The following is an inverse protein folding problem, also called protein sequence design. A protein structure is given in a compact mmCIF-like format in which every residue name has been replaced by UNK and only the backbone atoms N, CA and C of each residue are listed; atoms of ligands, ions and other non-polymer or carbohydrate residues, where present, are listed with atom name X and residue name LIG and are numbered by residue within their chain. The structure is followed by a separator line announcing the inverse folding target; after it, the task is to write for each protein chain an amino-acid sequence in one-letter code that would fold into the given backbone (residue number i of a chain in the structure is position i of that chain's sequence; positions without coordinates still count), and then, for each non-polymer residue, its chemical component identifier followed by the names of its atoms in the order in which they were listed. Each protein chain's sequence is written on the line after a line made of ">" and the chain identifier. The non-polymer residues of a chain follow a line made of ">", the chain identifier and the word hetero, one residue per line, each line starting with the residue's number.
data_IF_913331818296
#
_entry.id   IF_913331818296
#
_cell.length_a   1.000
_cell.length_b   1.000
_cell.length_c   1.000
_cell.angle_alpha   90.00
_cell.angle_beta   90.00
_cell.angle_gamma   90.00
#
_symmetry.space_group_name_H-M   'P 1'
#
loop_
_entity.id
_entity.type
_entity.pdbx_description
1 polymer ?
#
# COMPACT_ATOMS: atom_id res chain seq x y z
N UNK A 1 -13.76 11.84 -36.60
CA UNK A 1 -14.21 12.65 -35.13
C UNK A 1 -14.50 11.45 -34.09
N UNK A 2 -14.96 10.31 -34.00
CA UNK A 2 -15.25 9.59 -32.89
C UNK A 2 -14.22 8.84 -32.65
N UNK A 3 -13.01 8.22 -33.18
CA UNK A 3 -12.07 7.68 -33.14
C UNK A 3 -11.29 8.17 -32.55
N UNK A 4 -10.39 9.58 -32.02
CA UNK A 4 -10.08 10.21 -31.35
C UNK A 4 -10.42 10.20 -30.07
N UNK A 5 -12.20 10.45 -29.26
CA UNK A 5 -12.50 10.31 -28.06
C UNK A 5 -12.32 9.03 -27.77
N UNK A 6 -12.74 8.10 -28.89
CA UNK A 6 -12.23 6.66 -28.07
C UNK A 6 -11.22 6.03 -27.66
N UNK A 7 -10.31 6.74 -28.12
CA UNK A 7 -8.98 6.22 -27.91
C UNK A 7 -8.99 6.78 -26.77
N UNK A 8 -8.84 8.23 -26.16
CA UNK A 8 -8.78 8.52 -25.34
C UNK A 8 -9.84 8.38 -23.91
N UNK A 9 -10.88 7.43 -24.07
CA UNK A 9 -11.46 7.09 -23.13
C UNK A 9 -11.24 5.56 -22.62
N UNK A 10 -10.87 4.82 -23.89
CA UNK A 10 -9.57 3.28 -23.44
C UNK A 10 -8.41 3.68 -22.69
N UNK A 11 -7.27 4.97 -23.15
CA UNK A 11 -6.46 4.66 -22.18
C UNK A 11 -6.45 5.40 -20.77
N UNK A 12 -7.66 6.13 -20.11
CA UNK A 12 -7.76 6.26 -19.09
C UNK A 12 -8.67 5.19 -18.78
N UNK A 13 -9.29 4.26 -18.87
CA UNK A 13 -10.03 3.00 -18.13
C UNK A 13 -8.93 1.74 -17.69
N UNK A 14 -7.65 2.42 -18.73
CA UNK A 14 -6.67 1.23 -19.00
C UNK A 14 -6.11 1.22 -17.72
N UNK A 15 -5.80 3.07 -17.88
CA UNK A 15 -4.58 3.35 -16.60
C UNK A 15 -5.56 3.10 -15.22
N UNK A 16 -7.23 3.54 -15.32
CA UNK A 16 -7.91 3.69 -14.09
C UNK A 16 -7.70 2.26 -13.24
N UNK A 17 -7.87 1.20 -14.15
CA UNK A 17 -7.73 -0.23 -14.14
C UNK A 17 -6.08 -0.41 -13.17
N UNK A 18 -5.23 -0.08 -14.03
CA UNK A 18 -3.69 -0.31 -13.38
C UNK A 18 -3.42 0.27 -11.88
N UNK A 19 -3.92 1.86 -11.88
CA UNK A 19 -4.15 2.20 -10.54
C UNK A 19 -4.88 1.43 -9.56
N UNK A 20 -6.09 0.70 -10.17
CA UNK A 20 -7.29 0.31 -8.93
C UNK A 20 -6.03 -0.98 -8.87
N UNK A 21 -5.59 -1.97 -9.67
CA UNK A 21 -4.89 -3.56 -9.39
C UNK A 21 -3.46 -2.59 -8.21
N UNK A 22 -2.97 -1.73 -8.31
CA UNK A 22 -1.69 -1.17 -7.44
C UNK A 22 -2.56 -0.55 -6.20
N UNK A 23 -3.44 -0.08 -5.93
CA UNK A 23 -4.29 0.44 -5.17
C UNK A 23 -4.92 -1.10 -4.22
N UNK A 24 -5.05 -1.97 -4.46
CA UNK A 24 -5.69 -3.05 -4.19
C UNK A 24 -4.39 -3.62 -3.47
N UNK A 25 -3.38 -3.64 -3.99
CA UNK A 25 -1.98 -4.43 -3.64
C UNK A 25 -1.37 -3.66 -2.64
N UNK A 26 -1.76 -2.30 -2.37
CA UNK A 26 -1.84 -1.47 -1.17
C UNK A 26 -2.55 -1.76 0.12
N UNK A 27 -3.75 -2.10 -0.02
CA UNK A 27 -4.62 -2.85 1.15
C UNK A 27 -4.80 -3.79 1.12
N UNK A 28 -4.04 -4.88 0.88
CA UNK A 28 -3.65 -6.05 1.38
C UNK A 28 -2.89 -6.24 2.19
N UNK A 29 -1.85 -5.06 2.37
CA UNK A 29 -0.63 -5.30 2.92
C UNK A 29 -1.06 -4.81 4.42
N UNK A 30 -2.04 -3.62 4.38
CA UNK A 30 -2.76 -3.09 5.80
C UNK A 30 -3.73 -3.58 6.31
N UNK A 31 -4.14 -4.66 5.68
CA UNK A 31 -5.24 -5.69 6.40
C UNK A 31 -4.53 -6.75 7.05
N UNK A 32 -3.26 -7.35 7.06
CA UNK A 32 -2.45 -8.27 6.91
C UNK A 32 -1.98 -7.59 8.56
N UNK A 33 -1.97 -6.16 8.07
CA UNK A 33 -1.24 -5.54 10.00
C UNK A 33 -2.49 -5.30 10.77
N UNK A 34 -3.92 -5.28 10.51
CA UNK A 34 -4.74 -5.39 11.46
C UNK A 34 -5.05 -6.45 11.90
N UNK A 35 -4.75 -7.56 10.88
CA UNK A 35 -5.33 -8.80 11.32
C UNK A 35 -4.36 -9.42 12.51
N UNK A 36 -3.12 -9.44 12.51
CA UNK A 36 -2.26 -9.60 13.26
C UNK A 36 -2.01 -8.82 14.36
N UNK A 37 -2.77 -7.70 14.73
CA UNK A 37 -2.32 -6.69 15.84
C UNK A 37 -1.20 -5.70 15.53
N UNK A 38 -0.01 -5.94 14.38
CA UNK A 38 1.16 -5.22 14.51
C UNK A 38 0.82 -3.58 14.29
N UNK A 39 1.92 -3.09 13.85
CA UNK A 39 1.70 -1.46 13.74
C UNK A 39 3.26 -1.42 11.99
N UNK A 40 3.43 -0.08 11.62
CA UNK A 40 4.35 0.16 10.76
C UNK A 40 5.60 0.94 11.18
N UNK A 41 6.69 0.91 11.20
CA UNK A 41 7.90 1.46 11.70
C UNK A 41 7.63 3.21 11.40
N UNK A 42 7.84 3.76 12.23
CA UNK A 42 7.97 5.32 12.47
C UNK A 42 9.57 5.71 11.28
N UNK A 43 9.84 5.04 11.34
CA UNK A 43 11.09 5.34 10.18
C UNK A 43 11.05 4.67 8.93
N UNK A 44 11.22 3.59 8.81
CA UNK A 44 11.14 2.75 7.66
C UNK A 44 10.08 2.25 7.13
N UNK A 45 9.22 2.53 7.64
CA UNK A 45 7.56 2.10 6.74
C UNK A 45 7.45 0.17 6.77
N UNK A 46 8.61 -0.12 7.49
CA UNK A 46 8.27 -1.62 7.34
C UNK A 46 7.19 -2.05 8.48
N UNK A 47 6.81 -3.70 8.28
CA UNK A 47 6.09 -3.68 9.29
C UNK A 47 6.75 -4.49 10.60
N UNK A 48 6.19 -4.13 11.69
CA UNK A 48 6.43 -4.82 13.13
C UNK A 48 5.53 -5.21 13.53
N UNK A 49 5.43 -6.84 14.71
CA UNK A 49 4.48 -7.34 15.32
C UNK A 49 4.31 -6.63 16.39
N UNK A 50 3.23 -6.91 17.08
CA UNK A 50 2.76 -6.23 18.15
C UNK A 50 3.85 -5.81 19.18
N UNK A 51 3.36 -4.96 19.87
CA UNK A 51 4.73 -4.97 21.25
C UNK A 51 5.76 -4.92 20.90
N UNK A 52 6.35 -4.69 19.76
CA UNK A 52 7.54 -4.45 19.30
C UNK A 52 8.44 -3.01 19.84
N UNK A 53 8.88 -3.21 20.23
CA UNK A 53 9.72 -2.07 21.15
C UNK A 53 10.98 -1.35 19.84
N UNK A 54 11.52 -2.38 19.12
CA UNK A 54 12.59 -1.94 18.38
C UNK A 54 11.92 -2.56 16.81
N UNK A 55 12.51 -1.88 16.04
CA UNK A 55 12.66 -2.16 14.48
C UNK A 55 13.36 -3.24 13.88
N UNK A 56 13.16 -4.55 13.40
CA UNK A 56 14.29 -5.20 13.47
C UNK A 56 14.68 -4.88 12.03
N UNK A 57 14.62 -4.16 11.54
CA UNK A 57 15.30 -3.86 10.30
C UNK A 57 16.46 -2.41 10.18
N UNK A 58 15.79 -1.53 10.89
CA UNK A 58 16.14 0.26 10.85
C UNK A 58 16.64 0.05 12.87
N UNK A 59 16.25 -0.58 13.49
CA UNK A 59 16.77 -0.87 14.68
C UNK A 59 16.25 0.37 15.60
N UNK A 60 15.67 1.15 14.97
CA UNK A 60 14.99 2.24 15.65
C UNK A 60 13.64 1.67 16.66
N UNK A 61 13.61 2.33 18.09
CA UNK A 61 13.14 2.23 19.01
C UNK A 61 11.55 2.77 18.21
N UNK A 62 10.30 1.83 18.78
CA UNK A 62 8.80 2.66 18.26
C UNK A 62 8.10 2.77 19.99
N UNK A 63 7.71 3.59 19.65
CA UNK A 63 6.80 4.35 20.90
C UNK A 63 5.48 2.88 20.38
N UNK A 64 5.07 2.24 21.34
CA UNK A 64 3.97 1.44 21.08
C UNK A 64 2.66 1.86 21.89
#
# INVERSE_FOLDING_TARGET
>A
MTTLAYSSLAVAFLLGLLKFRASWRKRRRLREIELRGGSLCMECGRYLKPHARYCPHCLAEQRG
#
